data_IF_126215409505
#
_entry.id   IF_126215409505
#
_cell.length_a   1.000
_cell.length_b   1.000
_cell.length_c   1.000
_cell.angle_alpha   90.00
_cell.angle_beta   90.00
_cell.angle_gamma   90.00
#
_symmetry.space_group_name_H-M   'P 1'
#
loop_
_entity.id
_entity.type
_entity.pdbx_description
1 polymer ?
#
# COMPACT_ATOMS: atom_id res chain seq x y z
N UNK A 1 9.88 13.69 30.75
CA UNK A 1 8.66 13.55 30.21
C UNK A 1 8.33 12.21 29.68
N UNK A 2 7.28 11.53 29.35
CA UNK A 2 6.67 10.52 29.08
C UNK A 2 7.40 10.36 27.68
N UNK A 3 7.94 9.47 27.33
CA UNK A 3 8.61 9.38 25.48
C UNK A 3 7.01 8.29 25.34
N UNK A 4 6.91 9.01 24.50
CA UNK A 4 5.08 8.55 23.50
C UNK A 4 5.82 8.16 22.60
N UNK A 5 6.93 7.23 22.68
CA UNK A 5 7.52 6.35 21.60
C UNK A 5 6.49 4.50 20.84
N UNK A 6 7.23 3.88 20.82
CA UNK A 6 6.83 2.45 21.01
C UNK A 6 5.78 2.05 21.57
N UNK A 7 5.16 2.82 22.76
CA UNK A 7 4.09 2.15 23.81
C UNK A 7 3.27 2.62 23.02
N UNK A 8 3.11 4.17 22.90
CA UNK A 8 2.12 4.92 21.95
C UNK A 8 1.29 4.04 20.73
N UNK A 9 1.89 3.88 20.10
CA UNK A 9 1.89 3.04 18.79
C UNK A 9 1.03 1.86 18.85
N UNK A 10 2.17 1.02 20.26
CA UNK A 10 1.43 -0.20 20.23
C UNK A 10 0.21 -0.28 21.02
N UNK A 11 -0.14 0.92 21.89
CA UNK A 11 -1.65 1.27 22.13
C UNK A 11 -2.80 1.35 21.47
N UNK A 12 -1.93 2.28 20.06
CA UNK A 12 -2.92 2.70 18.88
C UNK A 12 -3.15 1.41 18.17
N UNK A 13 -2.08 0.53 17.50
CA UNK A 13 -2.68 -0.86 17.08
C UNK A 13 -3.68 -1.79 17.92
N UNK A 14 -3.49 -1.65 19.35
CA UNK A 14 -4.51 -2.62 19.69
C UNK A 14 -5.58 -2.00 20.33
N UNK A 15 -6.05 -0.68 20.20
CA UNK A 15 -7.27 -0.46 20.06
C UNK A 15 -7.82 -0.48 18.07
N UNK A 16 -7.19 -0.26 17.16
CA UNK A 16 -7.50 -0.70 15.64
C UNK A 16 -7.95 -2.28 15.45
N UNK A 17 -7.06 -2.86 16.49
CA UNK A 17 -6.68 -4.89 16.73
C UNK A 17 -8.57 -4.76 16.90
N UNK A 18 -8.90 -3.97 18.07
CA UNK A 18 -10.42 -4.07 18.76
C UNK A 18 -11.36 -3.81 18.05
N UNK A 19 -11.23 -3.06 17.44
CA UNK A 19 -12.56 -2.23 15.77
C UNK A 19 -12.27 -3.28 14.56
N UNK A 20 -11.22 -3.34 14.15
CA UNK A 20 -10.97 -4.45 13.44
C UNK A 20 -11.06 -5.69 12.93
N UNK A 21 -9.99 -6.09 14.22
CA UNK A 21 -9.77 -7.37 14.64
C UNK A 21 -8.62 -7.39 13.50
N UNK A 22 -7.42 -8.16 14.34
CA UNK A 22 -6.11 -8.83 13.98
C UNK A 22 -6.24 -9.56 12.31
N UNK A 23 -6.67 -10.44 12.16
CA UNK A 23 -7.27 -10.80 10.73
C UNK A 23 -6.95 -9.32 9.72
N UNK A 24 -7.85 -8.60 9.91
CA UNK A 24 -8.78 -7.67 8.95
C UNK A 24 -7.31 -6.92 9.01
N UNK A 25 -6.48 -6.31 9.23
CA UNK A 25 -5.68 -5.10 8.98
C UNK A 25 -4.24 -5.97 8.06
N UNK A 26 -4.15 -7.39 8.19
CA UNK A 26 -3.11 -8.19 7.58
C UNK A 26 -3.93 -8.83 6.15
N UNK A 27 -5.53 -9.14 6.29
CA UNK A 27 -6.07 -8.87 4.39
C UNK A 27 -6.49 -7.99 4.06
N UNK A 28 -6.81 -7.11 4.39
CA UNK A 28 -6.62 -5.68 3.60
C UNK A 28 -5.22 -5.08 3.15
N UNK A 29 -4.22 -5.04 4.32
CA UNK A 29 -2.77 -4.51 3.59
C UNK A 29 -2.55 -6.04 2.39
N UNK A 30 -2.69 -7.10 2.08
CA UNK A 30 -2.71 -8.13 1.22
C UNK A 30 -3.26 -7.58 -0.07
N UNK A 31 -4.69 -7.07 -0.40
CA UNK A 31 -5.67 -6.76 -1.14
C UNK A 31 -4.73 -5.32 -1.63
N UNK A 32 -4.71 -4.00 -0.30
CA UNK A 32 -4.16 -3.06 -1.18
C UNK A 32 -2.91 -3.23 -1.64
N UNK A 33 -1.98 -4.12 -1.00
CA UNK A 33 -0.69 -4.33 -1.65
C UNK A 33 -0.46 -4.93 -3.12
N UNK A 34 -1.72 -5.97 -3.77
CA UNK A 34 -2.00 -6.45 -4.73
C UNK A 34 -1.82 -5.62 -5.76
N UNK A 35 -3.10 -4.23 -5.17
CA UNK A 35 -3.83 -3.60 -5.63
C UNK A 35 -2.29 -2.52 -6.06
N UNK A 36 -1.77 -2.24 -5.32
CA UNK A 36 -0.26 -1.12 -5.66
C UNK A 36 0.58 -1.96 -6.62
N UNK A 37 0.75 -2.94 -6.36
CA UNK A 37 1.95 -3.50 -7.21
C UNK A 37 1.09 -4.34 -8.70
N UNK A 38 -0.19 -3.94 -8.97
CA UNK A 38 -0.60 -4.36 -10.49
C UNK A 38 -0.82 -2.98 -10.74
N UNK A 39 -0.90 -1.29 -10.08
CA UNK A 39 -0.61 0.07 -10.57
C UNK A 39 0.72 0.27 -10.94
N UNK A 40 1.63 -0.09 -10.14
CA UNK A 40 3.16 -0.10 -10.48
C UNK A 40 3.42 -0.50 -11.25
N UNK A 41 3.27 -1.82 -11.85
CA UNK A 41 3.66 -2.89 -13.02
C UNK A 41 3.15 -1.82 -14.46
N UNK A 42 1.92 -1.93 -14.29
CA UNK A 42 1.08 -0.86 -15.32
C UNK A 42 1.58 0.57 -15.36
N UNK A 43 1.84 1.23 -14.81
CA UNK A 43 2.51 2.68 -14.57
C UNK A 43 4.10 2.27 -15.57
N UNK A 44 4.51 1.20 -15.31
CA UNK A 44 5.74 1.25 -15.17
C UNK A 44 6.37 0.50 -16.55
N UNK A 45 4.66 -0.13 -17.34
CA UNK A 45 5.05 -0.07 -18.26
C UNK A 45 4.92 0.60 -19.56
N UNK A 46 4.03 1.59 -19.48
CA UNK A 46 3.49 2.88 -19.62
C UNK A 46 4.87 3.91 -19.92
N UNK A 47 5.43 4.09 -18.78
CA UNK A 47 6.51 4.58 -19.00
C UNK A 47 7.95 4.05 -20.23
N UNK A 48 7.69 2.83 -19.73
CA UNK A 48 8.71 2.14 -20.62
C UNK A 48 8.77 1.63 -21.92
N UNK A 49 7.65 1.79 -22.43
CA UNK A 49 6.91 1.80 -23.96
C UNK A 49 7.10 3.31 -24.55
N UNK A 50 8.59 2.90 -24.95
CA UNK A 50 8.72 4.40 -25.86
C UNK A 50 7.80 4.78 -27.10
N UNK A 51 7.34 6.08 -26.49
CA UNK A 51 6.67 6.68 -27.60
C UNK A 51 7.28 6.42 -28.93
N UNK A 52 7.14 5.13 -30.10
CA UNK A 52 7.55 5.24 -30.92
C UNK A 52 6.78 6.15 -32.14
N UNK A 53 7.43 7.20 -32.66
CA UNK A 53 6.33 8.29 -33.61
C UNK A 53 6.09 7.94 -34.81
N UNK A 54 5.82 6.57 -35.01
CA UNK A 54 5.95 5.94 -36.35
C UNK A 54 4.32 5.47 -37.10
N UNK A 55 3.18 5.95 -35.90
CA UNK A 55 1.99 5.46 -36.62
C UNK A 55 1.65 7.04 -37.07
N UNK A 56 2.40 7.78 -38.48
CA UNK A 56 1.59 9.07 -39.29
C UNK A 56 1.66 8.39 -40.76
N UNK A 57 0.72 7.55 -41.39
CA UNK A 57 0.39 7.51 -42.61
C UNK A 57 -1.00 7.61 -42.68
#
# INVERSE_FOLDING_TARGET
MPTIGVTGIVLLVVLGLLLFGPKKLPELGRAVGTTIRELKSGAAKIISEPTNPQDKD
#
